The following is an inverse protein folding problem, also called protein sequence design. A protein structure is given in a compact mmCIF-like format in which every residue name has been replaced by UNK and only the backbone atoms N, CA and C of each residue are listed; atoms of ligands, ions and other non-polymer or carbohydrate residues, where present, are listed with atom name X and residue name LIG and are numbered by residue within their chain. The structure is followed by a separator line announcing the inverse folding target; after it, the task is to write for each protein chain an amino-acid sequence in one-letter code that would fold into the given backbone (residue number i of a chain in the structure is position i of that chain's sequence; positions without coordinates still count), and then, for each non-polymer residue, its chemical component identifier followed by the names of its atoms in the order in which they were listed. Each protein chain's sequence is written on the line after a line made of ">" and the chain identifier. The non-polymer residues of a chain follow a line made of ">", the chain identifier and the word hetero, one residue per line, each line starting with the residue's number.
data_IF_953687684770
#
_entry.id   IF_953687684770
#
_cell.length_a   1.000
_cell.length_b   1.000
_cell.length_c   1.000
_cell.angle_alpha   90.00
_cell.angle_beta   90.00
_cell.angle_gamma   90.00
#
_symmetry.space_group_name_H-M   'P 1'
#
loop_
_entity.id
_entity.type
_entity.pdbx_description
1 polymer ?
#
# COMPACT_ATOMS: atom_id res chain seq x y z
N UNK A 1 3.94 -16.19 15.03
CA UNK A 1 3.51 -14.43 15.15
C UNK A 1 3.65 -13.79 12.92
N UNK A 2 2.57 -13.14 12.88
CA UNK A 2 2.39 -12.78 11.38
C UNK A 2 3.65 -11.54 10.96
N UNK A 3 3.89 -12.24 10.34
CA UNK A 3 5.03 -10.80 10.08
C UNK A 3 4.91 -9.33 9.51
N UNK A 4 3.29 -9.87 9.05
CA UNK A 4 2.66 -8.74 8.21
C UNK A 4 1.78 -7.70 9.51
N UNK A 5 2.30 -7.91 10.37
CA UNK A 5 1.32 -7.23 11.78
C UNK A 5 2.22 -5.99 12.61
N UNK A 6 2.12 -4.52 12.12
CA UNK A 6 3.02 -3.50 13.09
C UNK A 6 1.50 -2.92 14.10
N UNK A 7 2.79 -3.02 15.02
CA UNK A 7 1.58 -2.12 16.21
C UNK A 7 -0.08 -2.50 16.36
N UNK A 8 -0.25 -4.05 15.95
CA UNK A 8 -1.70 -4.65 16.09
C UNK A 8 -2.52 -4.55 14.98
N UNK A 9 -1.66 -3.59 13.67
CA UNK A 9 -2.40 -3.77 12.25
C UNK A 9 -1.63 -3.96 11.19
N UNK A 10 -2.29 -4.45 9.94
CA UNK A 10 -1.78 -5.74 9.00
C UNK A 10 -1.25 -4.55 8.21
N UNK A 11 0.39 -4.96 7.73
CA UNK A 11 0.43 -4.25 6.14
C UNK A 11 0.61 -5.42 5.07
N UNK A 12 0.91 -4.69 3.83
CA UNK A 12 1.08 -5.45 2.42
C UNK A 12 2.74 -5.98 2.71
N UNK A 13 2.94 -6.91 3.21
CA UNK A 13 3.97 -7.38 2.46
C UNK A 13 4.56 -8.15 1.46
N UNK A 14 3.85 -8.98 0.56
CA UNK A 14 3.38 -9.19 -0.68
C UNK A 14 1.88 -8.62 -1.56
N UNK A 15 2.47 -9.07 -2.73
CA UNK A 15 1.25 -9.29 -3.66
C UNK A 15 2.01 -9.81 -5.08
N UNK A 16 0.95 -10.59 -5.36
CA UNK A 16 1.27 -11.55 -6.63
C UNK A 16 2.92 -11.69 -6.99
N UNK A 17 3.05 -12.65 -5.48
CA UNK A 17 4.12 -13.28 -5.31
C UNK A 17 5.24 -12.76 -4.98
N UNK A 18 5.39 -11.25 -5.45
CA UNK A 18 6.51 -10.14 -5.15
C UNK A 18 6.14 -9.70 -3.36
N UNK A 19 6.96 -10.03 -2.74
CA UNK A 19 7.48 -10.01 -1.44
C UNK A 19 8.25 -8.43 -1.39
N UNK A 20 7.92 -7.89 -0.07
CA UNK A 20 9.12 -6.73 0.51
C UNK A 20 10.58 -7.65 0.48
N UNK A 21 11.35 -6.91 0.54
CA UNK A 21 12.94 -7.31 0.91
C UNK A 21 13.21 -6.00 2.08
N UNK A 22 13.19 -6.06 3.01
CA UNK A 22 13.88 -4.80 3.67
C UNK A 22 14.88 -4.67 3.71
N UNK A 23 15.85 -6.10 3.76
CA UNK A 23 17.66 -5.57 3.13
C UNK A 23 17.55 -5.05 1.82
N UNK A 24 16.75 -5.46 0.75
CA UNK A 24 17.34 -4.45 -0.53
C UNK A 24 16.57 -3.12 -0.49
N UNK A 25 15.23 -2.77 0.20
CA UNK A 25 15.15 -1.67 0.41
C UNK A 25 14.09 -1.81 -0.51
N UNK A 26 13.16 -2.72 -0.63
CA UNK A 26 12.29 -3.32 -1.58
C UNK A 26 10.78 -3.47 -0.94
N UNK A 27 9.73 -2.09 -0.84
CA UNK A 27 8.32 -2.34 -0.30
C UNK A 27 7.36 -1.88 -1.38
N UNK A 28 6.66 -2.73 -0.81
CA UNK A 28 4.76 -2.45 -1.56
C UNK A 28 4.29 -1.18 -0.65
N UNK A 29 4.21 0.06 -1.72
CA UNK A 29 3.07 1.03 -0.80
C UNK A 29 2.18 0.90 -1.67
N UNK A 30 0.91 1.64 -1.07
CA UNK A 30 -0.28 1.75 -1.30
C UNK A 30 -0.73 2.91 -1.17
N UNK A 31 -1.22 3.73 -2.66
CA UNK A 31 -1.63 5.12 -3.01
C UNK A 31 -2.95 5.14 -3.02
N UNK A 32 -3.61 5.92 -2.68
CA UNK A 32 -5.23 6.22 -3.32
C UNK A 32 -5.42 7.44 -4.18
N UNK A 33 -6.20 7.33 -5.44
CA UNK A 33 -6.10 8.84 -6.46
C UNK A 33 -7.44 8.60 -6.48
N UNK A 34 -7.94 9.93 -6.94
CA UNK A 34 -8.99 10.26 -7.32
C UNK A 34 -9.39 10.37 -8.67
N UNK A 35 -10.15 9.47 -9.22
CA UNK A 35 -10.28 9.03 -11.07
C UNK A 35 -10.89 10.91 -11.62
N UNK A 36 -10.11 11.54 -12.27
CA UNK A 36 -10.38 12.24 -13.23
C UNK A 36 -9.96 13.73 -12.78
N UNK A 37 -10.01 13.39 -11.34
CA UNK A 37 -9.04 14.69 -10.23
C UNK A 37 -8.14 15.47 -10.72
N UNK A 38 -7.09 14.80 -11.54
CA UNK A 38 -5.67 15.72 -12.32
C UNK A 38 -4.94 15.51 -10.90
N UNK A 39 -5.24 15.41 -10.09
CA UNK A 39 -4.39 15.05 -8.40
C UNK A 39 -3.44 13.52 -8.47
N UNK A 40 -2.21 14.17 -8.44
CA UNK A 40 -1.03 12.72 -8.04
C UNK A 40 -1.79 11.88 -7.66
N UNK A 41 -1.52 10.18 -7.14
CA UNK A 41 -1.86 9.52 -6.08
C UNK A 41 -1.50 9.86 -4.53
N UNK A 42 -1.89 10.12 -3.33
CA UNK A 42 -1.66 10.19 -2.31
C UNK A 42 -1.85 8.81 -1.56
N UNK A 43 -0.07 9.16 -0.91
CA UNK A 43 0.59 7.73 -0.18
C UNK A 43 -0.76 7.50 1.02
N UNK A 44 -0.98 6.07 1.42
CA UNK A 44 -2.26 5.85 2.30
C UNK A 44 -0.86 5.58 3.70
N UNK A 45 -1.28 6.09 4.62
CA UNK A 45 -0.49 6.50 5.80
C UNK A 45 -0.90 5.80 6.85
N UNK A 46 -2.03 4.76 6.37
CA UNK A 46 -2.69 3.52 7.66
C UNK A 46 -2.59 2.28 7.22
N UNK A 47 -3.26 1.60 8.01
CA UNK A 47 -3.03 0.17 7.75
C UNK A 47 -4.04 0.21 6.75
N UNK A 48 -4.21 -1.41 5.78
CA UNK A 48 -5.06 -1.59 4.52
C UNK A 48 -6.46 -1.47 5.55
N UNK A 49 -6.44 -1.95 6.38
CA UNK A 49 -8.08 -2.80 6.95
C UNK A 49 -8.75 -1.08 7.51
N UNK A 50 -7.81 -0.22 7.61
CA UNK A 50 -8.82 1.21 7.79
C UNK A 50 -8.87 2.06 6.57
N UNK A 51 -8.51 1.29 5.32
CA UNK A 51 -8.87 1.94 4.02
C UNK A 51 -10.27 1.42 3.89
N UNK A 52 -10.96 2.65 3.27
CA UNK A 52 -12.12 2.85 2.67
C UNK A 52 -11.60 3.65 1.64
N UNK A 53 -12.67 2.36 0.38
CA UNK A 53 -12.62 3.04 -0.90
C UNK A 53 -13.80 3.51 -1.08
N UNK A 54 -13.70 4.97 -1.85
CA UNK A 54 -15.09 5.66 -1.99
C UNK A 54 -15.28 5.59 -3.45
N UNK A 55 -16.62 5.77 -4.09
CA UNK A 55 -16.81 5.72 -5.66
C UNK A 55 -15.82 6.49 -6.21
N UNK A 56 -15.63 6.61 -7.33
CA UNK A 56 -14.65 7.08 -8.35
C UNK A 56 -13.12 7.60 -7.57
N UNK A 57 -12.79 6.48 -6.40
CA UNK A 57 -11.36 6.31 -6.38
C UNK A 57 -10.62 4.83 -6.57
N UNK A 58 -9.84 5.20 -7.14
CA UNK A 58 -8.44 4.25 -7.59
C UNK A 58 -7.24 3.86 -6.21
N UNK A 59 -7.03 2.22 -5.80
CA UNK A 59 -5.91 2.12 -4.88
C UNK A 59 -4.88 1.33 -5.97
N UNK A 60 -4.03 2.18 -5.65
CA UNK A 60 -2.46 1.73 -6.79
C UNK A 60 -1.33 0.97 -5.98
N UNK A 61 -1.07 0.27 -6.24
CA UNK A 61 -0.29 -0.94 -5.75
C UNK A 61 1.12 -0.37 -6.18
N UNK A 62 1.92 0.20 -5.70
CA UNK A 62 3.60 0.09 -6.21
C UNK A 62 4.81 -0.58 -5.12
N UNK A 63 5.16 -1.26 -6.14
CA UNK A 63 6.28 -2.36 -5.72
C UNK A 63 7.26 -1.36 -5.96
N UNK A 64 8.17 -0.76 -4.99
CA UNK A 64 9.52 0.17 -5.35
C UNK A 64 10.47 -0.59 -4.52
N UNK A 65 11.52 -0.48 -5.61
CA UNK A 65 12.80 -0.41 -4.75
C UNK A 65 13.73 0.77 -4.80
N UNK A 66 14.30 0.70 -4.12
CA UNK A 66 15.36 1.67 -3.35
C UNK A 66 16.43 2.05 -4.32
#
# INVERSE_FOLDING_TARGET
>A
IAYNVINGKPYVSSLIGLQDDIEMGNYWFVYVRELNSGEDPKLVDKSPVDVKIEPNQELIMWYKSS
#
